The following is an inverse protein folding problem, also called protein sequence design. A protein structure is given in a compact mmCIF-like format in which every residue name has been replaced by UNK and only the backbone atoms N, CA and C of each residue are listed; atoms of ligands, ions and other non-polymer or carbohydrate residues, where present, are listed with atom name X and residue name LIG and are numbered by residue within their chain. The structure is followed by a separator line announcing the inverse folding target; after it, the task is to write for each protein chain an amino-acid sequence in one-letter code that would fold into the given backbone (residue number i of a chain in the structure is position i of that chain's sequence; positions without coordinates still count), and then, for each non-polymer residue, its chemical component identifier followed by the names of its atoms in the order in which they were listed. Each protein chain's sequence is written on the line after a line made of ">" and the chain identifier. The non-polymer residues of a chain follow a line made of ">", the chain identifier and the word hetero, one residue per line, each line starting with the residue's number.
data_IF_555821639133
#
_entry.id   IF_555821639133
#
_cell.length_a   1.000
_cell.length_b   1.000
_cell.length_c   1.000
_cell.angle_alpha   90.00
_cell.angle_beta   90.00
_cell.angle_gamma   90.00
#
_symmetry.space_group_name_H-M   'P 1'
#
loop_
_entity.id
_entity.type
_entity.pdbx_description
1 polymer ?
#
# COMPACT_ATOMS: atom_id res chain seq x y z
N UNK A 1 -24.17 -11.00 -8.29
CA UNK A 1 -23.11 -11.66 -7.23
C UNK A 1 -21.74 -11.03 -7.78
N UNK A 2 -21.53 -10.10 -6.99
CA UNK A 2 -19.71 -9.92 -7.48
C UNK A 2 -18.56 -10.58 -7.32
N UNK A 3 -18.27 -10.64 -8.57
CA UNK A 3 -17.33 -11.63 -8.97
C UNK A 3 -16.06 -10.97 -7.81
N UNK A 4 -15.59 -11.46 -6.71
CA UNK A 4 -14.77 -11.58 -5.90
C UNK A 4 -13.40 -11.26 -6.46
N UNK A 5 -12.47 -10.66 -6.70
CA UNK A 5 -11.48 -9.94 -7.08
C UNK A 5 -10.31 -10.79 -6.23
N UNK A 6 -9.03 -11.61 -7.00
CA UNK A 6 -7.95 -12.25 -6.46
C UNK A 6 -7.21 -11.56 -5.68
N UNK A 7 -7.17 -11.87 -4.57
CA UNK A 7 -5.36 -11.34 -4.18
C UNK A 7 -4.92 -11.39 -4.47
N UNK A 8 -3.43 -10.25 -4.75
CA UNK A 8 -2.39 -10.51 -5.86
C UNK A 8 -1.35 -9.82 -4.73
N UNK A 9 -0.17 -10.57 -4.61
CA UNK A 9 0.56 -9.97 -4.01
C UNK A 9 1.75 -9.56 -4.78
N UNK A 10 2.55 -8.15 -4.25
CA UNK A 10 3.57 -8.06 -5.35
C UNK A 10 4.48 -7.59 -4.00
N UNK A 11 6.18 -7.80 -4.22
CA UNK A 11 7.44 -7.24 -3.17
C UNK A 11 7.71 -5.72 -2.82
N UNK A 12 7.51 -5.27 -2.28
CA UNK A 12 8.02 -3.90 -1.80
C UNK A 12 9.64 -3.15 -2.10
N UNK A 13 10.42 -3.25 -3.35
CA UNK A 13 11.61 -3.06 -3.64
C UNK A 13 12.69 -2.41 -3.25
N UNK A 14 11.88 -1.30 -2.20
CA UNK A 14 12.46 -0.05 -1.55
C UNK A 14 12.73 -0.50 -0.12
N UNK A 15 12.05 -1.43 0.29
CA UNK A 15 12.05 -2.21 1.23
C UNK A 15 13.42 -3.28 1.60
N UNK A 16 13.81 -3.81 0.46
CA UNK A 16 15.03 -4.82 -0.17
C UNK A 16 14.12 -6.14 -0.03
N UNK A 17 12.95 -6.19 -0.55
CA UNK A 17 12.27 -7.46 -0.51
C UNK A 17 11.81 -8.02 0.75
N UNK A 18 11.88 -7.14 1.44
CA UNK A 18 11.50 -7.74 2.98
C UNK A 18 9.83 -7.80 3.32
N UNK A 19 9.19 -7.18 2.55
CA UNK A 19 7.80 -7.16 2.61
C UNK A 19 7.00 -7.46 1.10
N UNK A 20 5.39 -7.81 1.73
CA UNK A 20 4.80 -7.94 0.51
C UNK A 20 3.26 -7.17 0.47
N UNK A 21 3.08 -6.37 -0.51
CA UNK A 21 1.95 -5.44 -0.66
C UNK A 21 0.85 -6.66 -1.43
N UNK A 22 -0.34 -6.38 -0.85
CA UNK A 22 -1.64 -6.65 -1.60
C UNK A 22 -2.41 -6.50 -2.48
N UNK A 23 -2.75 -6.24 -3.32
CA UNK A 23 -4.01 -5.67 -4.42
C UNK A 23 -4.93 -5.06 -3.54
N UNK A 24 -5.05 -5.52 -2.34
CA UNK A 24 -6.44 -5.02 -1.28
C UNK A 24 -5.98 -4.51 -0.04
N UNK A 25 -4.72 -4.09 -0.20
CA UNK A 25 -4.51 -3.44 1.56
C UNK A 25 -3.39 -3.85 2.21
N UNK A 26 -3.58 -5.14 1.95
CA UNK A 26 -3.03 -6.31 2.95
C UNK A 26 -0.63 -5.92 2.95
N UNK A 27 -0.35 -5.98 4.09
CA UNK A 27 1.21 -6.24 4.05
C UNK A 27 1.61 -6.82 5.03
N UNK A 28 2.86 -7.79 4.32
CA UNK A 28 2.83 -8.71 5.27
C UNK A 28 5.09 -8.93 5.51
N UNK A 29 5.23 -8.76 6.21
CA UNK A 29 6.89 -9.79 6.50
C UNK A 29 7.01 -10.73 5.73
N UNK A 30 8.37 -10.50 4.94
CA UNK A 30 8.79 -12.50 4.85
C UNK A 30 10.17 -12.63 5.49
N UNK A 31 10.57 -11.52 6.04
CA UNK A 31 11.74 -11.60 7.37
C UNK A 31 10.95 -13.12 8.47
N UNK A 32 11.84 -14.08 7.93
CA UNK A 32 11.99 -15.45 8.81
C UNK A 32 11.25 -16.67 7.82
N UNK A 33 10.86 -17.48 8.72
CA UNK A 33 10.54 -18.90 7.44
C UNK A 33 9.06 -18.84 7.23
N UNK A 34 8.11 -17.84 7.80
CA UNK A 34 6.75 -17.81 7.71
C UNK A 34 6.48 -16.52 7.15
N UNK A 35 5.49 -15.87 6.22
CA UNK A 35 5.13 -14.82 6.21
C UNK A 35 4.11 -14.30 7.24
N UNK A 36 4.54 -12.95 7.73
CA UNK A 36 3.86 -12.54 9.16
C UNK A 36 2.78 -11.37 8.45
N UNK A 37 1.62 -11.06 8.74
CA UNK A 37 1.23 -9.68 8.59
C UNK A 37 1.33 -8.80 9.13
N UNK A 38 1.56 -7.38 8.76
CA UNK A 38 2.27 -6.34 9.14
C UNK A 38 0.91 -6.09 9.94
N UNK A 39 0.98 -5.14 10.90
CA UNK A 39 -0.54 -4.68 11.79
C UNK A 39 -0.43 -2.84 11.15
N UNK A 40 -1.56 -2.93 10.68
CA UNK A 40 -1.92 -1.54 9.60
C UNK A 40 -2.48 -0.40 11.12
N UNK A 41 -2.05 0.38 11.52
CA UNK A 41 -1.90 1.96 12.25
C UNK A 41 -3.49 2.69 11.70
N UNK A 42 -4.07 2.11 12.39
CA UNK A 42 -5.41 3.41 11.68
C UNK A 42 -5.35 4.64 12.44
N UNK A 43 -4.32 4.96 13.23
CA UNK A 43 -4.15 6.35 14.30
C UNK A 43 -3.78 7.78 13.15
N UNK A 44 -3.13 7.42 12.18
CA UNK A 44 -2.99 8.35 11.74
C UNK A 44 -4.26 8.90 10.75
N UNK A 45 -3.68 9.89 9.81
CA UNK A 45 -4.80 10.48 8.37
C UNK A 45 -5.04 9.66 7.28
N UNK A 46 -3.95 8.42 7.37
CA UNK A 46 -4.36 7.50 6.42
C UNK A 46 -3.99 5.70 7.32
N UNK A 47 -4.40 4.65 6.71
CA UNK A 47 -4.11 3.74 7.70
C UNK A 47 -2.40 3.15 7.29
N UNK A 48 -1.13 3.13 7.83
CA UNK A 48 -0.24 3.07 7.58
C UNK A 48 0.44 1.66 8.59
N UNK A 49 1.44 1.39 7.49
CA UNK A 49 2.19 0.15 7.99
C UNK A 49 3.65 0.35 8.47
N UNK A 50 4.58 0.05 9.70
CA UNK A 50 5.91 0.20 9.74
C UNK A 50 6.77 -0.54 9.30
N UNK A 51 7.39 -0.20 8.39
CA UNK A 51 8.77 -0.75 7.15
C UNK A 51 9.69 -0.26 7.99
N UNK A 52 11.10 -1.06 7.73
CA UNK A 52 12.12 -1.13 7.97
C UNK A 52 13.53 -1.73 7.14
N UNK A 53 14.30 -1.18 6.02
CA UNK A 53 15.06 -1.91 5.43
C UNK A 53 16.43 -2.19 5.80
N UNK A 54 16.86 -2.00 7.13
CA UNK A 54 17.78 -2.59 7.60
C UNK A 54 18.39 -0.67 8.20
N UNK A 55 18.20 0.04 7.18
CA UNK A 55 19.31 1.87 7.30
C UNK A 55 18.17 2.35 8.16
N UNK A 56 17.30 3.16 7.00
CA UNK A 56 15.63 3.36 8.15
C UNK A 56 14.34 2.69 8.41
N UNK A 57 13.58 3.40 9.15
CA UNK A 57 11.90 3.02 9.43
C UNK A 57 11.15 3.59 9.07
N UNK A 58 10.03 3.79 9.09
CA UNK A 58 8.86 4.62 9.09
C UNK A 58 7.23 4.05 8.91
N UNK A 59 6.76 5.15 9.52
CA UNK A 59 5.14 4.99 9.32
C UNK A 59 5.24 4.96 7.29
N UNK A 60 5.04 4.26 6.91
CA UNK A 60 4.01 4.56 5.08
C UNK A 60 2.96 4.21 4.92
N UNK A 61 1.85 5.36 4.50
CA UNK A 61 0.64 4.96 3.92
C UNK A 61 0.55 3.38 3.19
N UNK A 62 -0.28 2.95 3.35
CA UNK A 62 -1.02 1.53 2.41
C UNK A 62 -1.50 2.31 1.51
N UNK A 63 -1.96 2.91 0.90
CA UNK A 63 -2.24 3.57 -0.45
C UNK A 63 -1.44 3.43 -1.27
N UNK A 64 -0.19 4.18 -0.40
CA UNK A 64 0.86 4.74 -1.29
C UNK A 64 1.88 3.12 -1.72
N UNK A 65 1.80 2.18 -0.93
CA UNK A 65 2.31 0.66 -1.34
C UNK A 65 1.92 0.32 -2.44
N UNK A 66 0.20 0.30 -1.92
CA UNK A 66 -0.62 -0.30 -3.12
C UNK A 66 -0.60 0.12 -4.77
N UNK A 67 -0.55 1.74 -4.48
CA UNK A 67 -1.18 2.34 -5.70
C UNK A 67 0.45 2.27 -6.23
N UNK A 68 1.69 2.07 -5.81
CA UNK A 68 3.08 1.70 -6.33
C UNK A 68 3.04 0.54 -7.16
N UNK A 69 2.63 -0.55 -6.66
CA UNK A 69 2.58 -1.66 -6.82
C UNK A 69 1.45 -2.21 -7.88
N UNK A 70 0.37 -1.57 -8.09
CA UNK A 70 -0.83 -2.12 -8.41
C UNK A 70 -1.99 -0.71 -9.30
N UNK A 71 -1.17 0.04 -9.31
CA UNK A 71 -1.46 1.34 -9.98
C UNK A 71 -0.44 2.31 -11.42
N UNK A 72 -0.87 2.25 -12.38
CA UNK A 72 -0.13 3.09 -13.33
C UNK A 72 -0.15 4.33 -12.93
N UNK A 73 1.34 4.73 -13.20
CA UNK A 73 1.83 6.35 -13.09
C UNK A 73 2.24 7.03 -14.00
N UNK A 74 1.67 6.71 -15.57
CA UNK A 74 2.28 7.60 -16.52
C UNK A 74 2.81 8.84 -16.88
N UNK A 75 2.16 9.50 -15.48
CA UNK A 75 2.45 11.18 -16.01
C UNK A 75 3.75 11.11 -14.32
N UNK A 76 3.81 10.19 -14.11
CA UNK A 76 4.91 10.33 -12.75
C UNK A 76 4.36 11.25 -11.32
N UNK A 77 2.85 10.93 -11.20
CA UNK A 77 2.55 12.05 -10.20
C UNK A 77 3.11 11.51 -8.97
N UNK A 78 2.99 12.22 -7.57
CA UNK A 78 3.57 12.19 -6.42
C UNK A 78 2.67 12.03 -5.53
N UNK A 79 0.93 11.98 -5.90
CA UNK A 79 0.17 11.88 -5.02
C UNK A 79 -1.01 10.94 -4.80
N UNK A 80 -1.61 10.35 -4.00
CA UNK A 80 -2.06 8.93 -3.72
C UNK A 80 -3.77 9.68 -4.02
N UNK A 81 -4.83 9.11 -4.57
CA UNK A 81 -6.36 9.84 -3.93
C UNK A 81 -6.86 8.53 -4.09
N UNK A 82 -8.62 8.75 -3.13
CA UNK A 82 -9.29 7.84 -2.93
C UNK A 82 -10.40 8.02 -3.66
N UNK A 83 -10.76 7.16 -4.39
CA UNK A 83 -11.66 7.27 -5.92
C UNK A 83 -13.13 7.76 -5.07
N UNK A 84 -13.50 6.63 -4.03
CA UNK A 84 -14.70 6.89 -3.50
C UNK A 84 -14.66 7.87 -2.16
N UNK A 85 -13.46 8.61 -1.63
CA UNK A 85 -13.57 9.07 -0.44
C UNK A 85 -13.21 8.09 0.63
N UNK A 86 -13.27 7.07 0.90
CA UNK A 86 -13.04 6.29 2.16
C UNK A 86 -11.84 6.11 1.84
N UNK A 87 -10.81 7.09 3.20
CA UNK A 87 -9.59 6.26 3.00
C UNK A 87 -9.07 5.22 4.37
N UNK A 88 -10.27 4.61 4.59
CA UNK A 88 -10.06 3.12 5.53
C UNK A 88 -9.23 2.30 4.37
N UNK A 89 -9.69 2.17 3.44
CA UNK A 89 -9.72 0.99 2.56
C UNK A 89 -8.95 1.55 1.21
N UNK A 90 -7.42 0.44 1.17
CA UNK A 90 -6.35 1.00 0.74
C UNK A 90 -6.35 0.07 -0.49
N UNK A 91 -7.72 -0.30 -1.07
CA UNK A 91 -7.67 -1.34 -2.58
C UNK A 91 -6.97 -0.77 -3.73
N UNK A 92 -6.56 -1.25 -4.20
CA UNK A 92 -5.66 -0.76 -5.72
C UNK A 92 -7.10 0.22 -6.87
N UNK A 93 -8.45 -0.70 -6.78
CA UNK A 93 -9.06 -0.13 -7.37
C UNK A 93 -10.07 0.87 -6.66
N UNK A 94 -9.52 2.02 -5.55
CA UNK A 94 -10.16 2.46 -5.15
C UNK A 94 -8.82 4.32 -5.26
N UNK A 95 -7.75 3.53 -5.70
CA UNK A 95 -6.94 4.08 -5.75
C UNK A 95 -6.11 5.15 -6.83
N UNK A 96 -5.97 5.90 -7.42
CA UNK A 96 -5.30 6.59 -8.36
C UNK A 96 -4.17 7.61 -8.01
N UNK A 97 -3.17 8.16 -8.91
CA UNK A 97 -2.44 9.17 -9.32
C UNK A 97 -2.78 10.52 -9.46
N UNK A 98 -2.43 11.43 -8.91
CA UNK A 98 -3.01 12.91 -8.88
C UNK A 98 -1.70 14.13 -8.64
N UNK A 99 -2.12 14.82 -9.49
CA UNK A 99 -0.95 16.07 -9.38
C UNK A 99 -0.87 16.66 -7.82
N UNK A 100 -2.11 17.25 -7.25
CA UNK A 100 -2.19 17.23 -6.31
C UNK A 100 -3.16 16.77 -5.39
N UNK A 101 -3.04 16.22 -3.50
CA UNK A 101 -4.13 16.35 -2.62
C UNK A 101 -4.94 17.41 -3.07
N UNK A 102 -5.95 17.68 -3.89
CA UNK A 102 -7.29 18.31 -3.86
C UNK A 102 -7.85 18.18 -2.37
N UNK A 103 -7.74 19.61 -1.89
CA UNK A 103 -8.39 19.85 -0.63
C UNK A 103 -9.41 20.23 -0.85
#
# INVERSE_FOLDING_TARGET
>A
GEKRMKEEWKTIERYNGKYLISNLGRCVSTIGKVNREMQTNFGFRLPSVYLNNGLTSAWVPVCYLVAEAFVDNPNGYVCVRFKNGDKRISRYTNLEWTESENV
#
